data_IF_608408611786
#
_entry.id   IF_608408611786
#
_cell.length_a   1.000
_cell.length_b   1.000
_cell.length_c   1.000
_cell.angle_alpha   90.00
_cell.angle_beta   90.00
_cell.angle_gamma   90.00
#
_symmetry.space_group_name_H-M   'P 1'
#
loop_
_entity.id
_entity.type
_entity.pdbx_description
1 polymer ?
#
# COMPACT_ATOMS: atom_id res chain seq x y z
N UNK A 1 -9.81 -14.38 -12.68
CA UNK A 1 -9.54 -13.84 -13.99
C UNK A 1 -9.66 -12.63 -14.08
N UNK A 2 -10.53 -11.61 -13.65
CA UNK A 2 -10.97 -10.27 -13.64
C UNK A 2 -9.75 -9.74 -13.21
N UNK A 3 -9.38 -9.51 -12.04
CA UNK A 3 -8.41 -8.94 -10.85
C UNK A 3 -7.08 -8.82 -11.62
N UNK A 4 -6.41 -9.91 -12.19
CA UNK A 4 -5.14 -9.90 -13.16
C UNK A 4 -5.52 -9.65 -14.51
N UNK A 5 -6.49 -10.01 -15.08
CA UNK A 5 -6.89 -9.03 -16.61
C UNK A 5 -6.43 -7.70 -16.17
N UNK A 6 -7.05 -7.07 -15.22
CA UNK A 6 -7.19 -5.69 -14.83
C UNK A 6 -5.75 -4.81 -14.44
N UNK A 7 -4.86 -5.74 -14.14
CA UNK A 7 -3.37 -5.73 -13.78
C UNK A 7 -2.30 -6.08 -15.46
N UNK A 8 -2.86 -6.53 -15.68
CA UNK A 8 -2.04 -7.20 -17.00
C UNK A 8 -2.52 -6.06 -18.09
N UNK A 9 -3.99 -5.79 -18.20
CA UNK A 9 -4.35 -5.55 -19.42
C UNK A 9 -5.64 -6.79 -20.50
N UNK A 10 -5.80 -6.12 -21.29
CA UNK A 10 -7.47 -7.24 -21.82
C UNK A 10 -6.34 -8.50 -22.59
N UNK A 11 -5.60 -7.55 -23.79
CA UNK A 11 -4.89 -8.61 -24.97
C UNK A 11 -3.52 -9.44 -24.69
N UNK A 12 -2.62 -8.93 -23.59
CA UNK A 12 -1.99 -9.68 -22.87
C UNK A 12 -2.29 -10.99 -21.75
N UNK A 13 -3.79 -10.12 -21.05
CA UNK A 13 -4.26 -11.47 -20.61
C UNK A 13 -4.73 -12.69 -21.56
N UNK A 14 -5.37 -12.38 -22.24
CA UNK A 14 -5.88 -13.49 -23.33
C UNK A 14 -4.89 -14.38 -23.85
N UNK A 15 -3.68 -13.59 -24.04
CA UNK A 15 -2.43 -14.58 -24.83
C UNK A 15 -1.58 -14.87 -23.98
N UNK A 16 -1.59 -14.65 -22.39
CA UNK A 16 -0.89 -15.48 -21.37
C UNK A 16 -1.90 -16.40 -21.09
N UNK A 17 -2.98 -16.25 -20.96
CA UNK A 17 -4.16 -17.57 -20.78
C UNK A 17 -4.01 -19.03 -21.72
N UNK A 18 -4.10 -18.13 -22.96
CA UNK A 18 -3.79 -19.26 -24.33
C UNK A 18 -2.36 -19.98 -24.07
N UNK A 19 -1.66 -19.33 -24.04
CA UNK A 19 0.05 -19.88 -23.71
C UNK A 19 0.39 -20.73 -22.63
N UNK A 20 -0.07 -20.28 -21.07
CA UNK A 20 -0.54 -20.85 -20.39
C UNK A 20 -1.30 -22.24 -20.30
N UNK A 21 -2.32 -21.85 -20.85
CA UNK A 21 -3.42 -23.35 -21.25
C UNK A 21 -2.36 -24.66 -22.49
N UNK A 22 -1.79 -24.15 -23.16
CA UNK A 22 -0.84 -24.77 -23.98
C UNK A 22 0.31 -25.34 -23.89
N UNK A 23 0.81 -24.29 -22.72
CA UNK A 23 2.24 -25.14 -22.00
C UNK A 23 2.27 -26.31 -21.44
N UNK A 24 0.96 -25.99 -20.42
CA UNK A 24 0.02 -27.20 -19.04
C UNK A 24 -0.22 -28.16 -20.00
N UNK A 25 -0.70 -28.40 -21.02
CA UNK A 25 -1.81 -29.13 -21.91
C UNK A 25 -0.33 -30.20 -22.71
N UNK A 26 0.77 -29.59 -23.18
CA UNK A 26 1.91 -30.16 -23.69
C UNK A 26 2.45 -30.84 -22.68
N UNK A 27 2.70 -30.48 -21.22
CA UNK A 27 3.66 -31.19 -20.23
C UNK A 27 2.49 -32.13 -19.66
N UNK A 28 1.38 -32.43 -19.67
CA UNK A 28 0.87 -33.48 -19.39
C UNK A 28 0.47 -34.30 -20.26
N UNK A 29 0.52 -33.75 -21.84
CA UNK A 29 0.68 -34.74 -22.91
C UNK A 29 2.27 -35.71 -22.84
N UNK A 30 3.42 -34.56 -23.11
CA UNK A 30 4.59 -35.29 -22.64
C UNK A 30 4.49 -36.31 -21.66
N UNK A 31 3.78 -36.28 -20.26
CA UNK A 31 3.90 -37.46 -18.99
C UNK A 31 3.64 -38.26 -18.99
N UNK A 32 2.11 -37.96 -19.44
CA UNK A 32 1.11 -39.07 -19.27
C UNK A 32 0.80 -39.97 -20.55
N UNK A 33 1.03 -39.04 -21.65
CA UNK A 33 0.81 -39.79 -23.23
C UNK A 33 -0.88 -39.44 -23.26
N UNK A 34 -1.85 -38.90 -22.10
CA UNK A 34 -3.07 -38.71 -22.66
C UNK A 34 -3.64 -37.93 -23.32
N UNK A 35 -4.84 -38.13 -24.28
CA UNK A 35 -5.30 -36.84 -24.71
C UNK A 35 -6.26 -35.90 -23.07
N UNK A 36 -6.35 -34.80 -23.36
CA UNK A 36 -6.68 -33.67 -22.55
C UNK A 36 -8.10 -33.10 -23.01
N UNK A 37 -8.90 -32.90 -22.12
CA UNK A 37 -10.01 -31.80 -22.34
C UNK A 37 -10.18 -30.61 -21.14
N UNK A 38 -10.01 -29.61 -21.49
CA UNK A 38 -10.26 -28.61 -20.08
C UNK A 38 -9.48 -27.24 -20.56
N UNK A 39 -10.23 -26.28 -19.81
CA UNK A 39 -9.18 -25.18 -19.69
C UNK A 39 -8.85 -25.00 -18.08
N UNK A 40 -9.02 -25.87 -17.65
CA UNK A 40 -8.04 -26.26 -16.01
C UNK A 40 -6.98 -25.38 -16.04
N UNK A 41 -6.50 -26.13 -17.07
CA UNK A 41 -5.00 -26.10 -17.16
C UNK A 41 -4.60 -24.23 -17.33
N UNK A 42 -5.18 -23.55 -17.95
CA UNK A 42 -5.28 -22.40 -18.05
C UNK A 42 -5.77 -21.19 -17.21
N UNK A 43 -6.84 -22.12 -16.27
CA UNK A 43 -6.99 -21.09 -14.87
C UNK A 43 -6.12 -21.48 -14.25
N UNK A 44 -6.09 -22.28 -14.04
CA UNK A 44 -4.48 -22.60 -12.79
C UNK A 44 -3.34 -22.02 -12.93
N UNK A 45 -3.09 -21.58 -14.36
CA UNK A 45 -2.46 -20.72 -14.70
C UNK A 45 -2.62 -19.42 -14.40
N UNK A 46 -3.56 -18.76 -14.20
CA UNK A 46 -4.08 -17.41 -13.67
C UNK A 46 -4.02 -17.77 -12.66
N UNK A 47 -4.46 -18.61 -11.83
CA UNK A 47 -4.51 -18.42 -10.10
C UNK A 47 -2.82 -18.31 -10.27
N UNK A 48 -2.18 -19.42 -10.83
CA UNK A 48 -0.70 -18.91 -10.37
C UNK A 48 -0.53 -17.43 -10.39
N UNK A 49 -0.66 -16.55 -11.17
CA UNK A 49 -0.65 -15.57 -11.12
C UNK A 49 -1.25 -14.62 -10.34
N UNK A 50 -2.06 -14.44 -9.93
CA UNK A 50 -3.04 -14.62 -8.41
C UNK A 50 -2.78 -14.16 -7.50
N UNK A 51 -1.65 -15.49 -7.50
CA UNK A 51 -0.90 -15.92 -6.16
C UNK A 51 0.19 -14.69 -5.74
N UNK A 52 0.95 -14.26 -7.20
CA UNK A 52 1.73 -13.66 -6.72
C UNK A 52 1.20 -12.06 -6.62
N UNK A 53 0.25 -11.50 -7.43
CA UNK A 53 -0.23 -10.17 -7.44
C UNK A 53 -0.83 -9.40 -5.80
N UNK A 54 -1.42 -10.61 -5.44
CA UNK A 54 -3.04 -10.69 -4.46
C UNK A 54 -2.88 -11.37 -3.45
N UNK A 55 -1.52 -12.15 -2.93
CA UNK A 55 -1.26 -12.80 -1.92
C UNK A 55 -1.90 -12.65 -0.94
N UNK A 56 -2.16 -11.43 -0.21
CA UNK A 56 -2.70 -10.72 1.25
C UNK A 56 -4.58 -10.79 0.90
N UNK A 57 -4.88 -10.46 -0.33
CA UNK A 57 -6.25 -10.95 -0.45
C UNK A 57 -7.00 -11.89 0.37
N UNK A 58 -8.17 -11.63 0.67
CA UNK A 58 -8.93 -12.61 1.49
C UNK A 58 -10.30 -12.97 0.51
N UNK A 59 -10.42 -14.32 0.45
CA UNK A 59 -11.46 -14.71 -0.19
C UNK A 59 -12.84 -14.91 0.83
N UNK A 60 -13.93 -13.91 0.56
CA UNK A 60 -15.06 -14.52 1.24
C UNK A 60 -16.19 -15.85 0.79
N UNK A 61 -15.93 -16.73 0.90
CA UNK A 61 -16.58 -18.18 1.36
C UNK A 61 -17.75 -17.92 1.67
N UNK A 62 -18.75 -18.99 0.74
CA UNK A 62 -20.10 -19.16 0.98
C UNK A 62 -20.29 -20.42 1.77
N UNK A 63 -20.55 -20.83 2.92
CA UNK A 63 -21.06 -21.77 3.75
C UNK A 63 -22.34 -21.80 3.58
N UNK A 64 -23.22 -22.80 2.27
CA UNK A 64 -24.58 -22.79 2.33
C UNK A 64 -25.32 -24.25 2.21
N UNK A 65 -25.75 -24.40 3.62
CA UNK A 65 -25.96 -25.87 4.47
C UNK A 65 -27.15 -25.51 4.63
N UNK A 66 -28.93 -25.85 4.02
CA UNK A 66 -30.22 -25.76 4.02
C UNK A 66 -30.22 -25.91 6.11
N UNK A 67 -30.63 -25.31 6.87
CA UNK A 67 -31.13 -24.05 6.78
C UNK A 67 -29.90 -22.97 7.75
N UNK A 68 -28.51 -23.65 7.50
CA UNK A 68 -27.68 -22.88 7.95
C UNK A 68 -26.95 -22.16 6.95
N UNK A 69 -26.58 -20.46 6.78
CA UNK A 69 -26.18 -19.55 6.09
C UNK A 69 -25.04 -19.05 6.96
N UNK A 70 -23.86 -19.55 6.47
CA UNK A 70 -22.35 -18.41 7.30
C UNK A 70 -21.74 -18.43 6.20
N UNK A 71 -20.72 -16.90 6.65
CA UNK A 71 -19.83 -16.88 5.33
C UNK A 71 -18.44 -16.73 6.26
N UNK A 72 -17.60 -17.02 5.67
CA UNK A 72 -16.08 -17.20 6.47
C UNK A 72 -15.12 -16.60 5.61
N UNK A 73 -14.27 -15.57 5.57
CA UNK A 73 -13.13 -15.43 5.08
C UNK A 73 -11.75 -16.14 4.96
N UNK A 74 -11.16 -16.32 4.32
CA UNK A 74 -9.83 -17.15 4.32
C UNK A 74 -9.05 -16.37 2.71
N UNK A 75 -7.62 -16.32 3.47
CA UNK A 75 -6.42 -15.55 2.26
C UNK A 75 -6.83 -16.65 1.56
N UNK A 76 -6.44 -15.75 0.18
CA UNK A 76 -6.55 -16.38 -0.88
C UNK A 76 -5.55 -17.29 -0.76
N UNK A 77 -4.19 -16.91 -0.28
CA UNK A 77 -2.85 -17.76 0.31
C UNK A 77 -2.97 -19.06 0.50
N UNK A 78 -3.67 -19.16 1.55
CA UNK A 78 -3.92 -20.73 2.07
C UNK A 78 -5.28 -21.71 0.73
N UNK A 79 -6.24 -21.11 0.69
CA UNK A 79 -6.99 -22.00 -0.28
C UNK A 79 -6.26 -22.28 -1.87
N UNK A 80 -5.20 -21.40 -2.51
CA UNK A 80 -4.83 -21.61 -3.53
C UNK A 80 -3.57 -22.85 -2.71
N UNK A 81 -3.10 -22.58 -1.94
CA UNK A 81 -1.93 -23.97 -1.58
C UNK A 81 -2.46 -24.64 -1.09
N UNK A 82 -3.67 -25.07 -0.75
CA UNK A 82 -4.98 -26.18 -0.50
C UNK A 82 -4.85 -27.05 -1.68
N UNK A 83 -5.31 -25.90 -2.88
CA UNK A 83 -5.55 -27.02 -4.38
C UNK A 83 -4.72 -27.40 -4.97
N UNK A 84 -3.32 -26.77 -4.94
CA UNK A 84 -2.11 -27.04 -5.34
C UNK A 84 -1.80 -28.31 -4.73
N UNK A 85 -2.14 -28.63 -3.47
CA UNK A 85 -1.80 -29.62 -2.18
C UNK A 85 -2.80 -30.89 -2.70
N UNK A 86 -3.56 -30.62 -2.67
CA UNK A 86 -4.94 -31.54 -3.75
C UNK A 86 -4.35 -31.94 -4.81
N UNK A 87 -3.78 -31.46 -5.65
CA UNK A 87 -3.42 -32.04 -6.75
C UNK A 87 -2.23 -32.47 -6.84
N UNK A 88 -1.36 -32.42 -6.13
CA UNK A 88 -0.11 -32.90 -5.91
C UNK A 88 -0.67 -34.58 -4.92
N UNK A 89 -1.45 -34.63 -4.08
CA UNK A 89 -2.00 -35.59 -4.05
C UNK A 89 -2.76 -36.28 -4.93
N UNK A 90 -3.47 -35.88 -5.66
CA UNK A 90 -3.79 -36.64 -7.20
C UNK A 90 -2.85 -37.01 -8.17
N UNK A 91 -1.64 -36.69 -8.03
CA UNK A 91 -0.75 -37.19 -8.75
C UNK A 91 -0.52 -38.48 -7.87
N UNK A 92 0.27 -38.10 -6.90
CA UNK A 92 0.55 -39.57 -5.88
C UNK A 92 -0.06 -40.70 -5.57
N UNK A 93 -1.58 -40.34 -5.64
CA UNK A 93 -2.39 -41.82 -5.24
C UNK A 93 -3.20 -42.33 -6.61
N UNK A 94 -2.65 -42.06 -7.75
CA UNK A 94 -2.70 -42.26 -9.20
C UNK A 94 -4.33 -41.41 -9.59
N UNK A 95 -5.02 -40.71 -9.33
CA UNK A 95 -6.58 -40.16 -9.50
C UNK A 95 -6.16 -40.20 -10.70
N UNK A 96 -7.72 -41.20 -11.17
CA UNK A 96 -8.23 -41.09 -12.84
C UNK A 96 -9.27 -40.09 -13.35
N UNK A 97 -9.11 -39.62 -14.60
CA UNK A 97 -9.90 -38.78 -14.58
C UNK A 97 -9.65 -36.94 -14.80
N UNK A 98 -8.37 -36.60 -13.88
CA UNK A 98 -7.99 -35.08 -13.58
C UNK A 98 -6.69 -35.41 -13.98
N UNK A 99 -6.49 -34.60 -14.74
CA UNK A 99 -5.37 -34.18 -15.17
C UNK A 99 -4.54 -32.82 -14.56
N UNK A 100 -3.69 -33.83 -13.64
CA UNK A 100 -3.49 -33.46 -12.24
C UNK A 100 -1.72 -32.34 -12.87
N UNK A 101 -1.04 -33.24 -13.70
CA UNK A 101 0.16 -32.23 -13.91
C UNK A 101 -0.39 -31.06 -15.00
N UNK A 102 -1.11 -30.93 -15.64
CA UNK A 102 -1.56 -30.10 -16.29
C UNK A 102 -1.51 -28.91 -15.62
N UNK A 103 -2.31 -29.32 -14.16
CA UNK A 103 -2.78 -27.88 -13.35
C UNK A 103 -1.66 -27.54 -12.82
N UNK A 104 -0.99 -28.24 -12.06
CA UNK A 104 0.50 -28.30 -11.43
C UNK A 104 1.51 -27.31 -12.26
N UNK A 105 1.83 -27.72 -13.30
CA UNK A 105 2.42 -26.82 -15.02
C UNK A 105 1.84 -25.43 -14.81
N UNK A 106 0.22 -25.43 -15.05
CA UNK A 106 -0.05 -24.29 -15.04
C UNK A 106 -0.11 -23.19 -13.63
N UNK A 107 -0.05 -23.89 -12.70
CA UNK A 107 0.44 -22.93 -11.60
C UNK A 107 1.94 -22.22 -11.70
N UNK A 108 2.67 -23.41 -11.88
CA UNK A 108 4.52 -23.10 -11.77
C UNK A 108 4.27 -22.14 -12.93
N UNK A 109 4.37 -22.36 -14.45
CA UNK A 109 4.04 -20.94 -15.48
C UNK A 109 3.31 -20.06 -15.25
N UNK A 110 2.20 -19.97 -15.01
CA UNK A 110 1.51 -18.81 -14.42
C UNK A 110 2.65 -17.78 -13.14
N UNK A 111 2.53 -18.70 -12.04
CA UNK A 111 3.45 -18.00 -11.08
C UNK A 111 4.88 -17.30 -11.87
N UNK A 112 5.96 -18.16 -12.40
CA UNK A 112 6.79 -17.72 -13.30
C UNK A 112 6.53 -16.15 -13.84
N UNK A 113 5.39 -16.30 -14.81
CA UNK A 113 5.14 -15.63 -15.60
C UNK A 113 4.74 -13.95 -14.78
N UNK A 114 3.93 -14.32 -13.80
CA UNK A 114 3.54 -13.35 -13.06
C UNK A 114 5.17 -12.38 -12.37
N UNK A 115 6.07 -12.80 -11.80
CA UNK A 115 7.07 -12.92 -11.48
C UNK A 115 8.33 -11.83 -12.43
N UNK A 116 8.28 -12.78 -13.72
CA UNK A 116 9.12 -11.72 -14.90
C UNK A 116 8.28 -10.66 -14.79
N UNK A 117 6.92 -10.68 -15.06
CA UNK A 117 6.18 -9.17 -15.71
C UNK A 117 5.98 -8.33 -14.33
N UNK A 118 6.59 -8.63 -13.40
CA UNK A 118 7.05 -7.85 -11.86
C UNK A 118 8.12 -7.39 -12.07
N UNK A 119 9.31 -8.18 -12.26
CA UNK A 119 10.81 -7.99 -12.54
C UNK A 119 10.85 -7.09 -13.60
N UNK A 120 10.35 -7.22 -14.37
CA UNK A 120 10.76 -6.42 -16.36
C UNK A 120 9.84 -5.22 -15.83
N UNK A 121 9.20 -4.93 -15.06
CA UNK A 121 8.22 -3.52 -14.41
C UNK A 121 7.11 -3.06 -15.68
N UNK A 122 7.15 -4.18 -16.78
CA UNK A 122 5.92 -4.03 -17.51
C UNK A 122 4.66 -4.07 -16.44
N UNK A 123 4.50 -4.31 -15.53
CA UNK A 123 3.27 -4.16 -14.77
C UNK A 123 3.86 -3.59 -13.21
N UNK A 124 2.99 -2.73 -13.14
CA UNK A 124 3.50 -2.10 -11.57
C UNK A 124 2.24 -2.05 -10.55
N UNK A 125 2.79 -2.57 -9.63
CA UNK A 125 1.84 -2.71 -8.40
C UNK A 125 1.71 -1.13 -7.78
N UNK A 126 0.46 -1.16 -7.58
CA UNK A 126 -0.07 0.35 -6.58
C UNK A 126 0.93 0.43 -5.42
N UNK A 127 0.55 1.43 -5.08
CA UNK A 127 1.38 2.38 -3.44
C UNK A 127 1.14 1.10 -2.17
N UNK A 128 -0.39 0.74 -2.19
CA UNK A 128 -0.89 0.28 -1.22
C UNK A 128 -0.80 -1.50 -0.94
N UNK A 129 -0.74 -2.31 -2.11
CA UNK A 129 -0.91 -3.22 -2.66
C UNK A 129 0.96 -4.39 -2.62
N UNK A 130 1.32 -4.44 -1.45
CA UNK A 130 2.14 -6.01 -1.67
C UNK A 130 2.08 -6.89 -2.53
N UNK A 131 3.11 -6.73 -3.65
CA UNK A 131 3.16 -8.27 -4.24
C UNK A 131 3.95 -9.03 -3.22
N UNK A 132 3.72 -10.45 -3.56
CA UNK A 132 4.60 -11.75 -2.73
C UNK A 132 5.91 -11.50 -3.05
N UNK A 133 6.80 -11.60 -4.18
CA UNK A 133 7.56 -10.50 -4.34
C UNK A 133 8.21 -9.43 -2.98
N UNK A 134 7.56 -8.40 -3.18
CA UNK A 134 8.16 -7.60 -2.12
C UNK A 134 8.06 -8.06 -0.81
N UNK A 135 7.32 -8.60 -0.14
CA UNK A 135 7.23 -9.21 1.04
C UNK A 135 8.41 -10.11 1.26
N UNK A 136 9.20 -10.87 0.13
CA UNK A 136 10.26 -11.49 0.17
C UNK A 136 11.40 -10.90 0.10
N UNK A 137 11.34 -9.42 -0.29
CA UNK A 137 12.67 -8.52 -0.47
C UNK A 137 13.16 -8.81 -1.89
N UNK A 138 12.45 -10.07 -2.38
CA UNK A 138 13.06 -9.82 -4.18
C UNK A 138 12.90 -8.27 -5.29
N UNK A 139 12.31 -7.37 -4.41
CA UNK A 139 11.73 -6.53 -5.92
C UNK A 139 12.18 -5.04 -4.75
N UNK A 140 12.88 -4.82 -6.01
CA UNK A 140 13.73 -3.26 -5.85
C UNK A 140 12.69 -2.08 -6.09
N UNK A 141 11.59 -2.36 -5.92
CA UNK A 141 11.12 -1.04 -6.00
C UNK A 141 11.51 0.40 -6.33
N UNK A 142 12.02 0.62 -7.50
CA UNK A 142 12.66 2.10 -7.16
C UNK A 142 11.31 3.03 -7.18
N UNK A 143 11.13 3.13 -5.93
CA UNK A 143 10.25 4.74 -5.00
C UNK A 143 10.63 5.51 -5.47
N UNK A 144 10.44 6.14 -7.16
CA UNK A 144 10.90 7.10 -7.70
C UNK A 144 9.90 8.10 -6.95
N UNK A 145 9.79 8.79 -5.81
CA UNK A 145 8.73 9.58 -5.12
C UNK A 145 8.49 11.00 -6.20
N UNK A 146 7.29 10.70 -6.96
CA UNK A 146 7.32 12.22 -7.55
C UNK A 146 6.08 12.83 -7.25
N UNK A 147 5.87 12.76 -5.78
CA UNK A 147 5.22 13.95 -5.31
C UNK A 147 6.33 14.68 -4.30
N UNK A 148 6.33 15.84 -4.60
CA UNK A 148 7.75 16.36 -3.37
C UNK A 148 7.31 16.51 -2.05
N UNK A 149 6.02 15.79 -1.44
CA UNK A 149 5.91 15.75 -0.39
C UNK A 149 6.81 14.97 0.47
N UNK A 150 7.20 13.83 -0.26
CA UNK A 150 7.94 12.77 0.51
C UNK A 150 9.82 13.55 0.61
N UNK A 151 9.77 14.33 0.13
CA UNK A 151 11.22 15.53 0.56
C UNK A 151 10.64 16.32 1.77
N UNK A 152 9.66 16.54 1.31
CA UNK A 152 9.48 17.35 3.09
C UNK A 152 9.03 16.72 4.21
N UNK A 153 8.26 16.18 4.35
CA UNK A 153 8.37 14.91 5.65
C UNK A 153 9.59 14.29 5.88
N UNK A 154 10.44 13.76 5.03
CA UNK A 154 11.67 12.76 5.02
C UNK A 154 12.85 13.95 6.24
N UNK A 155 12.43 14.87 6.03
CA UNK A 155 13.27 15.96 6.53
C UNK A 155 12.68 16.44 8.22
N UNK A 156 11.79 16.60 8.36
CA UNK A 156 11.07 16.80 9.66
C UNK A 156 10.84 15.35 10.50
N UNK A 157 11.41 14.55 10.05
CA UNK A 157 11.50 12.69 10.75
C UNK A 157 13.11 13.23 11.51
N UNK A 158 13.86 13.40 10.74
CA UNK A 158 15.14 13.78 11.86
C UNK A 158 15.39 14.93 12.14
N UNK A 159 14.44 15.52 12.32
CA UNK A 159 14.38 16.58 13.29
C UNK A 159 13.46 16.41 14.26
N UNK A 160 12.17 15.70 14.49
CA UNK A 160 11.84 15.38 15.39
C UNK A 160 12.71 14.18 16.22
N UNK A 161 13.24 12.97 15.66
CA UNK A 161 14.04 12.35 16.64
C UNK A 161 15.70 13.32 16.89
N UNK A 162 15.98 14.18 16.18
CA UNK A 162 17.06 14.76 16.91
C UNK A 162 16.12 15.89 18.21
N UNK A 163 15.64 16.33 18.31
CA UNK A 163 14.43 16.79 19.09
C UNK A 163 14.17 16.29 20.40
N UNK A 164 13.83 14.36 20.38
CA UNK A 164 13.65 13.78 20.86
C UNK A 164 14.89 13.32 21.85
N UNK A 165 16.44 12.76 21.08
CA UNK A 165 17.76 12.96 21.39
C UNK A 165 18.17 14.11 22.42
N UNK A 166 17.36 15.66 22.62
CA UNK A 166 17.85 16.27 23.08
C UNK A 166 16.51 16.11 24.66
N UNK A 167 15.92 15.52 24.27
CA UNK A 167 14.75 16.09 25.40
C UNK A 167 14.76 14.53 26.59
N UNK A 168 15.93 13.62 25.96
CA UNK A 168 16.08 12.40 26.85
C UNK A 168 17.26 12.85 28.04
N UNK A 169 17.97 14.10 27.75
CA UNK A 169 19.08 14.64 28.64
C UNK A 169 18.38 15.13 30.10
N UNK A 170 17.69 14.90 30.97
CA UNK A 170 17.02 15.65 31.99
C UNK A 170 18.16 15.70 32.95
N UNK A 171 18.25 17.69 33.57
CA UNK A 171 19.29 17.65 34.24
C UNK A 171 18.87 16.93 35.35
N UNK A 172 19.43 16.41 36.07
CA UNK A 172 19.62 16.16 37.57
C UNK A 172 20.18 16.77 38.19
N UNK A 173 19.24 17.35 39.47
CA UNK A 173 19.75 18.54 40.75
C UNK A 173 19.33 19.46 40.21
N UNK A 174 18.34 20.01 41.20
CA UNK A 174 18.29 21.16 41.52
C UNK A 174 16.94 21.64 42.33
N UNK A 175 17.44 21.38 43.90
CA UNK A 175 16.28 21.74 45.11
C UNK A 175 14.80 22.27 44.96
N UNK A 176 14.63 21.63 46.25
CA UNK A 176 13.14 21.72 46.41
C UNK A 176 13.23 23.15 46.82
N UNK A 177 12.43 24.15 46.54
CA UNK A 177 11.96 25.71 47.40
C UNK A 177 10.77 25.50 47.73
N UNK A 178 9.88 25.57 48.99
CA UNK A 178 8.87 25.82 49.32
C UNK A 178 8.66 27.25 49.14
N UNK A 179 7.09 27.21 48.71
CA UNK A 179 6.55 28.35 48.18
C UNK A 179 5.35 28.17 49.18
N UNK A 180 4.85 28.94 50.26
CA UNK A 180 3.98 29.35 50.80
C UNK A 180 2.08 29.17 50.01
N UNK A 181 1.36 28.29 50.63
CA UNK A 181 0.06 28.14 50.03
C UNK A 181 -1.05 29.77 49.03
N UNK A 182 -0.90 29.86 48.04
CA UNK A 182 -1.86 30.92 47.22
C UNK A 182 -3.15 30.27 47.57
N UNK A 183 -3.60 31.34 48.09
CA UNK A 183 -5.36 31.37 48.62
C UNK A 183 -6.07 30.87 47.52
N UNK A 184 -7.32 30.31 48.11
CA UNK A 184 -8.67 29.62 47.16
C UNK A 184 -9.17 30.72 46.50
N UNK A 185 -9.10 30.67 44.62
CA UNK A 185 -9.90 31.44 43.72
C UNK A 185 -11.27 30.52 43.94
N UNK A 186 -12.12 31.22 43.94
CA UNK A 186 -13.59 30.59 43.36
C UNK A 186 -13.48 30.47 42.31
N UNK A 187 -14.45 28.88 41.27
CA UNK A 187 -14.99 28.50 40.36
C UNK A 187 -15.92 29.73 39.50
N UNK A 188 -16.45 30.79 40.23
CA UNK A 188 -16.61 31.75 39.22
C UNK A 188 -16.35 32.88 38.39
N UNK A 189 -14.82 33.04 38.40
CA UNK A 189 -13.83 33.47 37.29
C UNK A 189 -13.87 32.72 36.12
N UNK A 190 -14.29 31.35 35.88
CA UNK A 190 -14.01 30.99 34.86
C UNK A 190 -15.16 31.08 33.44
N UNK A 191 -15.97 32.02 33.86
CA UNK A 191 -17.27 32.17 32.73
C UNK A 191 -17.17 33.51 31.59
N UNK A 192 -16.14 34.10 31.92
CA UNK A 192 -15.77 35.51 30.52
C UNK A 192 -14.80 34.59 29.29
N UNK A 193 -15.57 34.70 28.38
CA UNK A 193 -15.19 34.40 27.10
C UNK A 193 -15.24 35.71 26.63
N UNK A 194 -14.18 36.47 25.75
CA UNK A 194 -13.98 37.21 24.92
C UNK A 194 -14.39 37.01 23.68
N UNK A 195 -14.96 37.85 23.03
CA UNK A 195 -15.92 37.55 21.64
C UNK A 195 -14.50 37.87 20.94
N UNK A 196 -14.57 37.00 19.38
CA UNK A 196 -13.61 37.06 18.29
C UNK A 196 -13.64 38.50 17.61
N UNK A 197 -12.23 39.30 17.74
CA UNK A 197 -12.22 40.44 16.97
C UNK A 197 -11.63 40.76 14.84
N UNK A 198 -12.29 41.42 14.00
CA UNK A 198 -12.24 41.04 13.02
C UNK A 198 -10.77 40.54 12.84
N UNK A 199 -10.75 39.68 11.56
CA UNK A 199 -9.24 39.40 10.66
C UNK A 199 -8.95 40.81 9.93
N UNK A 200 -8.25 42.01 10.39
CA UNK A 200 -7.52 42.65 9.27
C UNK A 200 -5.88 41.56 8.47
N UNK A 201 -6.34 42.16 7.07
CA UNK A 201 -5.56 42.24 6.62
C UNK A 201 -4.57 42.62 5.60
N UNK A 202 -3.22 42.63 5.37
CA UNK A 202 -2.32 43.66 5.26
C UNK A 202 -1.56 43.22 3.80
N UNK A 203 -1.61 44.29 2.44
CA UNK A 203 -1.37 43.94 0.94
C UNK A 203 -0.23 44.06 0.76
N UNK A 204 0.46 42.82 0.28
CA UNK A 204 2.04 43.36 -0.04
C UNK A 204 2.74 42.68 -2.02
N UNK A 205 3.56 43.73 -2.26
CA UNK A 205 4.06 43.27 -3.62
C UNK A 205 5.26 42.76 -3.36
N UNK A 206 5.47 41.66 -3.78
CA UNK A 206 6.87 41.12 -3.91
C UNK A 206 7.49 41.07 -5.12
N UNK A 207 8.91 41.02 -4.96
CA UNK A 207 9.94 41.63 -5.64
C UNK A 207 9.60 40.70 -7.42
N UNK A 208 9.01 39.62 -6.99
CA UNK A 208 8.63 38.89 -8.28
C UNK A 208 7.30 39.08 -9.02
N UNK A 209 7.17 40.13 -8.51
CA UNK A 209 5.69 40.88 -9.30
C UNK A 209 4.42 40.35 -8.69
N UNK A 210 4.30 39.05 -7.70
CA UNK A 210 3.32 38.64 -6.93
C UNK A 210 2.52 39.69 -5.61
N UNK A 211 1.47 40.19 -5.70
CA UNK A 211 0.30 40.68 -4.83
C UNK A 211 0.21 39.42 -3.88
N UNK A 212 0.47 39.20 -2.83
CA UNK A 212 0.59 38.97 -1.25
C UNK A 212 -0.72 39.41 -0.24
N UNK A 213 -1.78 38.85 0.12
CA UNK A 213 -2.38 38.85 0.91
C UNK A 213 -2.06 38.74 2.23
N UNK A 214 -1.49 38.84 3.43
CA UNK A 214 -1.08 38.11 4.52
C UNK A 214 -2.09 38.58 6.65
N UNK A 215 -2.74 37.85 7.13
CA UNK A 215 -2.75 38.61 8.27
C UNK A 215 -2.16 39.47 8.80
N UNK A 216 -2.78 40.76 9.24
CA UNK A 216 -1.91 41.76 10.22
C UNK A 216 -1.21 41.23 11.37
N UNK A 217 -2.24 39.85 12.03
CA UNK A 217 -1.23 39.02 12.86
C UNK A 217 0.35 38.87 12.54
N UNK A 218 0.75 38.91 11.25
CA UNK A 218 2.08 38.74 11.04
C UNK A 218 2.78 39.92 10.32
N UNK A 219 2.15 40.80 10.79
CA UNK A 219 2.71 41.68 10.98
C UNK A 219 4.48 42.08 11.45
N UNK A 220 5.56 42.72 10.73
CA UNK A 220 6.61 42.67 11.57
C UNK A 220 7.03 41.17 10.93
N UNK A 221 6.92 40.09 10.81
CA UNK A 221 7.46 38.75 10.93
C UNK A 221 8.24 38.71 9.02
N UNK A 222 9.06 37.83 9.00
CA UNK A 222 9.46 37.48 7.35
C UNK A 222 9.20 36.30 7.07
N UNK A 223 8.02 36.32 5.63
CA UNK A 223 7.85 34.88 5.46
C UNK A 223 8.05 35.04 3.72
N UNK A 224 8.06 33.81 3.19
CA UNK A 224 8.12 33.16 1.99
C UNK A 224 6.96 33.28 0.69
N UNK A 225 7.54 33.64 -0.18
CA UNK A 225 6.53 34.05 -1.11
C UNK A 225 6.32 32.66 -2.08
N UNK A 226 5.46 32.05 -1.95
CA UNK A 226 4.84 31.26 -2.43
C UNK A 226 5.23 30.77 -4.05
N UNK A 227 5.05 31.89 -4.72
CA UNK A 227 5.91 32.01 -5.99
C UNK A 227 7.18 31.64 -6.34
N UNK A 228 7.83 32.46 -5.69
CA UNK A 228 9.16 32.62 -5.98
C UNK A 228 10.03 31.66 -4.94
N UNK A 229 9.74 31.96 -3.48
CA UNK A 229 10.01 31.40 -2.35
C UNK A 229 11.29 32.44 -1.42
N UNK A 230 11.38 33.63 -2.37
CA UNK A 230 12.13 34.68 -1.97
C UNK A 230 11.44 35.25 -0.58
N UNK A 231 12.21 35.46 0.61
CA UNK A 231 12.20 36.11 1.96
C UNK A 231 11.80 37.66 1.79
N UNK A 232 10.61 37.99 2.23
CA UNK A 232 9.76 39.13 2.20
C UNK A 232 9.67 39.34 3.51
N UNK A 233 10.12 40.73 4.21
CA UNK A 233 9.47 41.39 5.45
C UNK A 233 8.54 41.71 5.05
N UNK A 234 7.00 41.34 6.25
CA UNK A 234 6.09 41.95 5.77
C UNK A 234 6.06 43.25 6.76
N UNK A 235 5.84 44.23 6.09
CA UNK A 235 5.76 46.05 7.36
C UNK A 235 4.92 46.34 8.22
N UNK A 236 5.10 46.25 9.35
CA UNK A 236 4.45 46.46 10.12
C UNK A 236 3.64 47.78 9.79
N UNK A 237 2.35 47.56 9.70
CA UNK A 237 1.29 48.44 10.01
C UNK A 237 1.34 49.48 10.87
#
# INVERSE_FOLDING_TARGET
GNAVCAKVGNLLYAAIYIFVGLLAGLIQLAITGGAIIGASGAITGIVGMYLVYFWENDITCYWIFIPFFRRFTVSSFWIILLWVFYDILGVMLGGYGVAYFAHLSGYAAGFGIAVVLLQTGIIKMERYEKSLLQRWGLHKTESRDQSGLGRLYGGFTKDLEYLNSIQTQQPTEAQQVQTDPPEKISLSELQQKPAASPKQFIRLKCPCGKKLKVPAEYAGRVGSCPACKKHIKIPSS
#
